data_IF_639955383541
#
_entry.id   IF_639955383541
#
_cell.length_a   1.000
_cell.length_b   1.000
_cell.length_c   1.000
_cell.angle_alpha   90.00
_cell.angle_beta   90.00
_cell.angle_gamma   90.00
#
_symmetry.space_group_name_H-M   'P 1'
#
loop_
_entity.id
_entity.type
_entity.pdbx_description
1 polymer ?
#
# COMPACT_ATOMS: atom_id res chain seq x y z
N UNK A 1 18.36 -0.34 -8.32
CA UNK A 1 17.28 -0.37 -8.27
C UNK A 1 16.41 -0.77 -9.44
N UNK A 2 16.19 -1.85 -9.92
CA UNK A 2 14.63 -2.79 -10.26
C UNK A 2 13.80 -2.39 -9.71
N UNK A 3 12.08 -2.49 -10.51
CA UNK A 3 11.18 -2.48 -9.50
C UNK A 3 10.63 -3.37 -10.03
N UNK A 4 9.87 -4.59 -9.57
CA UNK A 4 9.32 -5.27 -10.21
C UNK A 4 7.66 -5.27 -9.07
N UNK A 5 6.95 -5.59 -10.17
CA UNK A 5 5.19 -5.33 -9.22
C UNK A 5 4.64 -6.80 -9.09
N UNK A 6 4.32 -7.76 -8.98
CA UNK A 6 3.45 -8.78 -8.89
C UNK A 6 2.18 -9.09 -8.41
N UNK A 7 0.96 -9.74 -9.22
CA UNK A 7 -0.04 -9.54 -8.35
C UNK A 7 -0.25 -11.30 -8.00
N UNK A 8 -0.75 -10.90 -6.53
CA UNK A 8 -0.72 -12.61 -6.14
C UNK A 8 -2.16 -12.90 -5.54
N UNK A 9 -2.57 -14.03 -4.93
CA UNK A 9 -3.63 -14.07 -4.11
C UNK A 9 -3.61 -13.66 -2.42
N UNK A 10 -4.39 -12.94 -2.48
CA UNK A 10 -4.85 -12.13 -1.54
C UNK A 10 -4.30 -12.62 -0.22
N UNK A 11 -4.72 -14.11 -0.07
CA UNK A 11 -4.09 -14.97 0.76
C UNK A 11 -2.38 -15.45 1.07
N UNK A 12 -1.68 -14.78 0.68
CA UNK A 12 -0.33 -15.07 -0.12
C UNK A 12 0.57 -13.71 0.16
N UNK A 13 -0.60 -13.27 0.79
CA UNK A 13 0.75 -11.18 1.81
C UNK A 13 1.16 -12.06 2.54
N UNK A 14 1.86 -11.02 3.36
CA UNK A 14 2.97 -11.21 4.40
C UNK A 14 1.95 -10.81 5.81
N UNK A 15 0.91 -10.25 5.64
CA UNK A 15 -0.39 -10.06 6.65
C UNK A 15 -1.46 -9.60 6.10
N UNK A 16 -2.74 -8.67 6.80
CA UNK A 16 -3.54 -8.74 5.85
C UNK A 16 -3.59 -7.17 5.55
N UNK A 17 -3.39 -7.30 3.96
CA UNK A 17 -2.92 -5.88 3.45
C UNK A 17 -3.27 -6.21 2.16
N UNK A 18 -3.41 -5.23 1.28
CA UNK A 18 -3.99 -5.34 -0.32
C UNK A 18 -2.73 -4.78 -1.31
N UNK A 19 -1.91 -4.17 -0.66
CA UNK A 19 -0.52 -4.01 -1.06
C UNK A 19 0.81 -4.20 -0.13
N UNK A 20 1.72 -4.43 -0.49
CA UNK A 20 2.93 -4.29 0.18
C UNK A 20 4.22 -4.48 -0.19
N UNK A 21 5.21 -3.93 0.38
CA UNK A 21 6.56 -3.68 -0.44
C UNK A 21 7.84 -4.27 0.25
N UNK A 22 8.70 -4.64 -0.24
CA UNK A 22 10.25 -4.75 0.34
C UNK A 22 11.30 -4.25 -0.65
N UNK A 23 12.73 -3.91 0.06
CA UNK A 23 14.17 -3.89 -0.78
C UNK A 23 14.47 -5.07 -0.37
N UNK A 24 15.07 -5.68 -1.48
CA UNK A 24 15.93 -6.91 -0.77
C UNK A 24 17.35 -6.26 -0.67
N UNK A 25 18.27 -7.06 -0.38
CA UNK A 25 20.03 -7.16 0.18
C UNK A 25 20.25 -5.94 -1.27
N UNK A 26 19.63 -6.13 -2.25
CA UNK A 26 20.65 -5.72 -3.39
C UNK A 26 19.97 -4.18 -3.86
N UNK A 27 18.73 -3.76 -3.25
CA UNK A 27 18.10 -2.18 -3.07
C UNK A 27 17.17 -2.65 -4.42
N UNK A 28 17.14 -3.17 -5.03
CA UNK A 28 15.67 -3.83 -5.78
C UNK A 28 14.43 -3.76 -4.82
N UNK A 29 13.26 -3.24 -5.96
CA UNK A 29 11.74 -2.69 -5.28
C UNK A 29 11.32 -3.82 -5.50
N UNK A 30 10.51 -4.87 -4.46
CA UNK A 30 9.85 -6.11 -4.81
C UNK A 30 8.23 -5.54 -3.95
N UNK A 31 7.70 -5.18 -5.32
CA UNK A 31 5.90 -4.75 -4.90
C UNK A 31 4.81 -5.91 -5.11
N UNK A 32 4.05 -6.13 -4.23
CA UNK A 32 3.12 -8.01 -4.20
C UNK A 32 1.76 -6.39 -3.60
N UNK A 33 0.83 -7.02 -4.90
CA UNK A 33 -0.23 -6.40 -4.54
C UNK A 33 -1.63 -8.23 -5.21
N UNK A 34 -2.18 -7.78 -3.85
CA UNK A 34 -3.46 -8.63 -3.81
C UNK A 34 -4.50 -8.65 -5.22
N UNK A 35 -4.48 -9.83 -5.93
CA UNK A 35 -5.42 -10.17 -6.93
C UNK A 35 -6.96 -9.63 -6.74
N UNK A 36 -7.67 -8.71 -7.06
CA UNK A 36 -8.85 -8.12 -7.04
C UNK A 36 -9.76 -8.63 -7.88
N UNK A 37 -9.19 -8.97 -9.21
CA UNK A 37 -9.88 -9.05 -10.56
C UNK A 37 -10.26 -8.35 -11.53
N UNK A 38 -9.88 -6.81 -11.09
CA UNK A 38 -9.25 -5.51 -11.56
C UNK A 38 -8.20 -5.06 -11.66
N UNK A 39 -7.80 -5.09 -13.06
CA UNK A 39 -6.37 -4.48 -13.07
C UNK A 39 -6.01 -2.92 -12.99
N UNK A 40 -6.93 -2.41 -12.94
CA UNK A 40 -7.27 -0.98 -13.33
C UNK A 40 -6.92 -0.42 -11.24
N UNK A 41 -7.56 -1.38 -10.86
CA UNK A 41 -7.73 -1.53 -9.07
C UNK A 41 -6.07 -1.65 -8.58
N UNK A 42 -5.85 -2.62 -9.07
CA UNK A 42 -4.17 -3.00 -9.11
C UNK A 42 -3.20 -2.33 -9.38
N UNK A 43 -3.24 -1.70 -10.84
CA UNK A 43 -2.41 -0.62 -10.93
C UNK A 43 -2.36 0.39 -10.21
N UNK A 44 -3.25 1.00 -9.60
CA UNK A 44 -3.26 2.14 -8.71
C UNK A 44 -2.65 1.61 -6.98
N UNK A 45 -3.45 0.76 -6.46
CA UNK A 45 -2.35 0.26 -5.51
C UNK A 45 -1.42 0.06 -5.78
N UNK A 46 -0.82 -0.35 -6.98
CA UNK A 46 1.01 -0.55 -7.73
C UNK A 46 1.44 0.65 -7.36
N UNK A 47 1.20 1.69 -8.22
CA UNK A 47 1.51 3.27 -8.29
C UNK A 47 1.72 3.69 -6.11
N UNK A 48 0.71 3.17 -5.78
CA UNK A 48 0.46 3.84 -4.20
C UNK A 48 1.82 3.39 -3.96
N UNK A 49 2.28 2.04 -3.32
CA UNK A 49 3.09 1.32 -2.78
C UNK A 49 4.75 1.91 -3.27
N UNK A 50 4.72 1.95 -4.76
CA UNK A 50 5.72 2.21 -5.47
C UNK A 50 6.10 3.88 -5.07
N UNK A 51 5.15 4.54 -5.18
CA UNK A 51 5.54 5.77 -4.55
C UNK A 51 5.62 5.94 -3.08
N UNK A 52 5.24 5.63 -1.99
CA UNK A 52 5.44 5.57 -1.09
C UNK A 52 6.68 4.57 -0.58
N UNK A 53 6.99 3.58 -1.25
CA UNK A 53 8.38 2.94 -0.84
C UNK A 53 9.67 3.88 -1.27
N UNK A 54 9.30 4.12 -2.54
CA UNK A 54 10.81 5.41 -3.10
C UNK A 54 10.86 6.40 -1.87
N UNK A 55 9.68 7.36 -1.65
CA UNK A 55 9.37 8.60 -0.41
C UNK A 55 10.36 7.83 0.72
N UNK A 56 9.58 6.75 1.45
CA UNK A 56 10.39 6.25 2.53
C UNK A 56 11.99 5.98 2.48
N UNK A 57 12.45 5.18 1.42
CA UNK A 57 13.90 4.83 1.31
C UNK A 57 14.59 6.83 0.63
N UNK A 58 14.20 7.17 0.08
CA UNK A 58 15.02 8.24 -0.16
C UNK A 58 14.73 9.17 1.23
N UNK A 59 13.89 9.01 2.03
CA UNK A 59 13.88 9.88 3.33
C UNK A 59 14.52 9.14 4.35
N UNK A 60 14.78 7.47 4.54
CA UNK A 60 15.77 6.54 5.11
C UNK A 60 14.20 5.87 6.24
N UNK A 61 13.39 5.98 6.40
CA UNK A 61 12.74 5.31 6.67
C UNK A 61 12.86 4.39 6.93
N UNK A 62 12.76 3.38 7.66
CA UNK A 62 12.85 1.83 7.42
C UNK A 62 11.98 0.79 7.12
N UNK A 63 11.78 -0.27 6.28
CA UNK A 63 11.05 -0.68 5.98
C UNK A 63 10.62 -1.50 7.05
N UNK A 64 11.51 -2.19 7.98
CA UNK A 64 11.25 -2.58 9.38
C UNK A 64 10.35 -2.13 10.17
N UNK A 65 10.76 -0.64 10.41
CA UNK A 65 9.74 0.27 11.43
C UNK A 65 8.65 0.39 10.87
N UNK A 66 8.08 0.28 9.68
CA UNK A 66 6.96 0.37 8.66
C UNK A 66 6.03 -0.85 9.30
N UNK A 67 6.89 -1.91 8.60
CA UNK A 67 6.17 -3.32 8.65
C UNK A 67 5.72 -4.08 10.27
N UNK A 68 6.65 -3.87 11.05
CA UNK A 68 6.46 -3.35 12.63
C UNK A 68 4.89 -2.94 13.01
N UNK A 69 4.83 -1.37 12.26
CA UNK A 69 3.83 -0.52 12.75
C UNK A 69 2.65 -1.25 12.01
N UNK A 70 2.54 -1.78 10.89
CA UNK A 70 1.67 -2.04 10.13
C UNK A 70 0.60 -3.42 11.07
N UNK A 71 1.69 -4.81 11.18
CA UNK A 71 1.48 -5.21 11.36
C UNK A 71 0.72 -5.40 13.33
N UNK A 72 1.48 -4.33 13.77
CA UNK A 72 0.96 -3.93 15.12
C UNK A 72 -0.24 -3.34 15.00
N UNK A 73 -0.44 -2.19 13.95
CA UNK A 73 -1.70 -1.74 13.64
C UNK A 73 -2.92 -2.93 12.89
N UNK A 74 -2.48 -3.48 12.36
CA UNK A 74 -3.58 -4.51 11.83
C UNK A 74 -3.72 -5.62 13.32
N UNK A 75 -3.18 -6.31 13.88
CA UNK A 75 -3.17 -6.92 14.98
C UNK A 75 -4.45 -5.91 16.37
N UNK A 76 -4.17 -4.33 16.48
CA UNK A 76 -5.09 -3.92 17.04
C UNK A 76 -6.20 -3.24 16.48
N UNK A 77 -6.57 -3.55 15.08
CA UNK A 77 -7.65 -2.96 14.68
C UNK A 77 -9.01 -3.55 15.75
N UNK A 78 -9.75 -2.02 16.00
CA UNK A 78 -10.79 -2.15 16.10
C UNK A 78 -11.72 -2.65 15.41
N UNK A 79 -13.02 -3.41 15.74
CA UNK A 79 -13.89 -4.01 14.47
C UNK A 79 -14.73 -3.00 14.28
N UNK A 80 -14.64 -2.40 13.00
CA UNK A 80 -15.28 -1.77 11.96
C UNK A 80 -14.61 -0.50 11.58
N UNK A 81 -12.98 -0.42 12.34
CA UNK A 81 -12.09 0.55 11.49
C UNK A 81 -11.66 0.08 10.98
N UNK A 82 -11.63 1.05 9.33
CA UNK A 82 -11.19 0.83 8.21
C UNK A 82 -10.34 1.71 7.75
N UNK A 83 -9.55 2.34 8.51
CA UNK A 83 -8.45 3.04 8.48
C UNK A 83 -6.80 2.59 8.03
N UNK A 84 -6.65 2.99 6.85
CA UNK A 84 -5.37 2.35 6.82
C UNK A 84 -4.14 2.96 7.79
N UNK A 85 -3.36 2.22 7.96
CA UNK A 85 -2.07 2.05 9.29
C UNK A 85 -1.59 3.16 8.66
N UNK A 86 -1.24 3.72 7.55
CA UNK A 86 -0.25 4.95 6.98
C UNK A 86 -1.05 6.14 7.20
N UNK A 87 -2.67 5.67 7.37
CA UNK A 87 -2.89 7.44 8.18
C UNK A 87 -3.17 7.77 9.55
N UNK A 88 -2.17 6.74 10.26
CA UNK A 88 -2.82 6.59 11.70
C UNK A 88 -1.45 7.70 12.01
N UNK A 89 -1.70 8.68 12.91
CA UNK A 89 -1.27 10.18 13.70
C UNK A 89 0.80 9.60 13.59
N UNK A 90 0.81 8.42 14.24
CA UNK A 90 1.81 7.84 15.06
C UNK A 90 2.69 6.91 13.69
N UNK A 91 1.89 6.70 12.27
CA UNK A 91 2.73 5.94 11.40
C UNK A 91 3.95 6.91 10.58
N UNK A 92 5.27 5.89 11.11
CA UNK A 92 6.39 6.62 10.72
C UNK A 92 6.27 7.03 9.32
N UNK A 93 5.17 6.87 8.29
CA UNK A 93 5.58 6.51 6.89
C UNK A 93 4.49 7.20 6.75
N UNK A 94 3.65 8.25 7.31
CA UNK A 94 2.36 9.19 6.99
C UNK A 94 1.96 9.87 6.21
N UNK A 95 3.43 10.91 5.61
CA UNK A 95 3.35 11.97 4.91
C UNK A 95 3.96 11.22 3.68
N UNK A 96 4.30 10.06 3.42
CA UNK A 96 4.99 9.10 2.18
C UNK A 96 3.29 8.83 1.12
N UNK A 97 2.64 8.20 2.69
CA UNK A 97 1.30 7.43 2.69
C UNK A 97 0.27 8.44 1.71
N UNK A 98 -0.07 9.72 2.78
CA UNK A 98 -0.77 10.92 2.35
C UNK A 98 -0.35 11.15 1.03
N UNK A 99 0.49 11.84 0.62
CA UNK A 99 1.18 11.71 -0.55
C UNK A 99 0.80 10.87 -1.95
N UNK A 100 0.72 9.42 -1.78
CA UNK A 100 0.73 8.45 -2.79
C UNK A 100 -0.95 8.54 -2.63
N UNK A 101 -1.73 8.10 -1.46
CA UNK A 101 -3.21 8.31 -2.13
C UNK A 101 -3.45 9.44 -2.76
N UNK A 102 -3.03 10.60 -2.66
CA UNK A 102 -3.21 11.59 -3.30
C UNK A 102 -3.01 11.83 -4.48
N UNK A 103 -1.89 11.09 -5.02
CA UNK A 103 -1.48 10.52 -6.28
C UNK A 103 -2.53 9.55 -7.29
N UNK A 104 -2.67 8.53 -6.49
CA UNK A 104 -3.56 7.61 -6.53
C UNK A 104 -5.08 7.78 -6.51
N UNK A 105 -5.51 8.92 -5.98
CA UNK A 105 -7.05 9.94 -6.50
C UNK A 105 -6.77 10.76 -7.47
N UNK A 106 -5.59 11.16 -7.71
CA UNK A 106 -5.61 11.85 -9.35
C UNK A 106 -5.57 10.62 -10.24
N UNK A 107 -5.12 9.85 -10.37
CA UNK A 107 -4.99 8.66 -11.34
C UNK A 107 -6.53 8.16 -11.23
N UNK A 108 -7.18 7.64 -10.74
CA UNK A 108 -8.14 6.83 -10.42
C UNK A 108 -9.38 7.94 -10.92
N UNK A 109 -9.20 9.00 -11.12
CA UNK A 109 -10.21 10.03 -11.71
C UNK A 109 -9.98 10.11 -13.23
N UNK A 110 -8.19 10.08 -13.13
CA UNK A 110 -8.23 10.09 -14.77
C UNK A 110 -8.61 9.10 -15.40
N UNK A 111 -8.77 7.51 -14.81
CA UNK A 111 -9.29 6.89 -14.72
C UNK A 111 -11.17 6.00 -15.09
N UNK A 112 -11.63 7.30 -14.89
CA UNK A 112 -13.17 7.01 -14.25
C UNK A 112 -13.14 6.22 -13.74
N UNK A 113 -12.71 6.10 -12.42
CA UNK A 113 -13.17 4.99 -11.77
C UNK A 113 -13.75 5.59 -10.28
N UNK A 114 -14.59 4.90 -9.88
CA UNK A 114 -15.49 6.10 -8.46
C UNK A 114 -14.68 5.59 -7.03
N UNK A 115 -13.70 6.40 -6.78
CA UNK A 115 -13.19 6.36 -5.65
C UNK A 115 -13.71 5.56 -4.31
N UNK A 116 -15.15 5.59 -4.11
CA UNK A 116 -15.45 4.81 -2.81
C UNK A 116 -15.91 3.35 -3.38
N UNK A 117 -16.02 2.93 -4.29
CA UNK A 117 -16.16 1.79 -5.03
C UNK A 117 -14.70 1.12 -4.93
N UNK A 118 -14.01 1.77 -5.01
CA UNK A 118 -12.73 1.37 -5.51
C UNK A 118 -12.41 1.06 -3.90
N UNK A 119 -12.14 2.14 -3.10
CA UNK A 119 -11.82 1.97 -1.74
C UNK A 119 -12.41 0.73 -1.20
N UNK A 120 -13.83 0.61 -1.56
CA UNK A 120 -14.31 -0.33 -0.49
C UNK A 120 -14.66 -1.85 -1.05
N UNK A 121 -14.09 -2.16 -2.78
CA UNK A 121 -13.01 -3.37 -2.81
C UNK A 121 -11.71 -3.62 -2.56
N UNK A 122 -10.78 -2.90 -2.19
CA UNK A 122 -9.80 -2.28 -1.25
C UNK A 122 -10.23 -2.96 -0.01
N UNK A 123 -10.89 -2.92 1.12
CA UNK A 123 -11.07 -2.40 2.25
C UNK A 123 -11.36 -3.97 2.93
N UNK A 124 -12.46 -4.82 1.53
CA UNK A 124 -13.05 -6.12 1.88
C UNK A 124 -12.45 -7.48 1.34
N UNK A 125 -10.99 -6.90 0.63
CA UNK A 125 -10.25 -8.10 0.33
C UNK A 125 -10.06 -8.91 1.65
#
# INVERSE_FOLDING_TARGET
MNTTINIIPHSRQRYETCGDWIFDDFGDLHIRISDTGNTDYEFLVGIHEQIEAYLCNKRRIKEKDITRFDIQFEKNREEGNTDEPGDHILAPYRKEHQFATKIERELAKELDIDWNEYSKTIDEL
#
